data_IF_216229672971
#
_entry.id   IF_216229672971
#
_cell.length_a   1.000
_cell.length_b   1.000
_cell.length_c   1.000
_cell.angle_alpha   90.00
_cell.angle_beta   90.00
_cell.angle_gamma   90.00
#
_symmetry.space_group_name_H-M   'P 1'
#
loop_
_entity.id
_entity.type
_entity.pdbx_description
1 polymer ?
#
# COMPACT_ATOMS: atom_id res chain seq x y z
N UNK A 1 -1.30 2.75 14.26
CA UNK A 1 -1.34 3.83 13.79
C UNK A 1 -0.18 4.59 12.81
N UNK A 2 0.01 4.83 12.35
CA UNK A 2 0.79 5.00 11.32
C UNK A 2 0.63 6.61 10.51
N UNK A 3 2.17 7.42 10.85
CA UNK A 3 1.88 8.39 9.74
C UNK A 3 3.13 8.32 8.97
N UNK A 4 3.02 9.13 7.33
CA UNK A 4 3.92 8.80 6.52
C UNK A 4 4.17 10.03 5.91
N UNK A 5 5.28 10.55 5.73
CA UNK A 5 5.94 11.79 5.51
C UNK A 5 6.70 11.49 4.49
N UNK A 6 5.99 11.29 2.94
CA UNK A 6 7.47 11.12 1.52
C UNK A 6 7.10 12.98 1.29
N UNK A 7 8.73 12.74 0.91
CA UNK A 7 9.16 13.92 0.50
C UNK A 7 9.36 13.35 -1.23
N UNK A 8 8.84 14.09 -2.12
CA UNK A 8 8.16 13.49 -3.64
C UNK A 8 8.41 14.36 -4.84
N UNK A 9 9.62 15.16 -4.65
CA UNK A 9 10.29 16.21 -5.52
C UNK A 9 10.75 15.88 -7.38
N UNK A 10 10.17 16.97 -8.04
CA UNK A 10 10.70 16.99 -9.71
C UNK A 10 10.72 17.87 -10.12
N UNK A 11 11.17 17.48 -11.39
CA UNK A 11 11.07 18.46 -12.39
C UNK A 11 10.49 18.54 -13.67
N UNK A 12 9.41 19.30 -13.66
CA UNK A 12 8.99 19.10 -15.27
C UNK A 12 9.68 19.80 -16.40
N UNK A 13 9.32 19.05 -18.04
CA UNK A 13 10.23 19.60 -18.99
C UNK A 13 9.66 20.51 -19.81
N UNK A 14 8.52 20.74 -19.07
CA UNK A 14 7.82 22.25 -19.44
C UNK A 14 8.16 23.22 -18.45
N UNK A 15 8.59 24.25 -18.83
CA UNK A 15 9.31 25.70 -17.74
C UNK A 15 9.88 25.45 -16.65
N UNK A 16 10.54 23.99 -17.05
CA UNK A 16 11.06 23.35 -15.83
C UNK A 16 10.52 23.76 -13.77
N UNK A 17 9.33 23.33 -14.01
CA UNK A 17 8.61 23.88 -13.50
C UNK A 17 8.93 22.50 -12.32
N UNK A 18 9.34 22.90 -10.88
CA UNK A 18 9.85 22.09 -9.69
C UNK A 18 8.00 21.80 -9.22
N UNK A 19 8.10 20.54 -9.02
CA UNK A 19 6.80 19.80 -8.41
C UNK A 19 7.04 19.06 -6.96
N UNK A 20 6.16 19.33 -5.37
CA UNK A 20 6.66 19.01 -4.76
C UNK A 20 5.18 17.98 -4.55
N UNK A 21 4.53 16.82 -4.94
CA UNK A 21 3.59 16.13 -5.23
C UNK A 21 3.31 15.11 -3.71
N UNK A 22 4.41 14.81 -2.91
CA UNK A 22 4.06 13.83 -1.85
C UNK A 22 2.77 14.16 -0.89
N UNK A 23 2.36 14.18 -0.84
CA UNK A 23 1.42 14.26 1.00
C UNK A 23 2.00 13.91 1.80
N UNK A 24 1.88 13.70 3.16
CA UNK A 24 2.06 12.85 4.65
C UNK A 24 0.42 12.62 4.70
N UNK A 25 0.34 11.50 4.82
CA UNK A 25 -0.90 10.88 5.50
C UNK A 25 -0.58 9.45 6.57
N UNK A 26 -2.01 8.99 7.17
CA UNK A 26 -1.94 8.46 8.03
C UNK A 26 -2.93 6.82 7.96
N UNK A 27 -2.62 6.22 8.32
CA UNK A 27 -2.91 5.06 8.12
C UNK A 27 -3.33 4.00 9.86
N UNK A 28 -4.24 4.07 9.80
CA UNK A 28 -5.15 3.33 11.71
C UNK A 28 -5.25 1.66 11.04
N UNK A 29 -4.97 0.68 11.43
CA UNK A 29 -5.12 -0.57 11.30
C UNK A 29 -5.93 -1.21 13.33
N UNK A 30 -6.78 -1.80 12.91
CA UNK A 30 -7.63 -2.39 14.51
C UNK A 30 -7.42 -3.99 13.87
N UNK A 31 -6.93 -4.98 14.79
CA UNK A 31 -7.00 -6.11 15.39
C UNK A 31 -7.32 -6.73 16.21
N UNK A 32 -8.37 -7.94 16.49
CA UNK A 32 -8.39 -8.07 17.42
C UNK A 32 -8.33 -9.72 17.40
N UNK A 33 -8.19 -10.69 17.83
CA UNK A 33 -8.18 -12.47 17.94
C UNK A 33 -8.59 -12.77 19.44
N UNK A 34 -9.31 -14.30 18.52
CA UNK A 34 -9.72 -14.73 20.63
C UNK A 34 -9.99 -15.84 19.53
N UNK A 35 -9.36 -16.84 20.49
CA UNK A 35 -9.48 -18.74 20.17
C UNK A 35 -10.98 -18.79 20.82
N UNK A 36 -11.29 -19.33 20.23
CA UNK A 36 -12.95 -19.72 20.50
C UNK A 36 -13.32 -21.67 20.93
N UNK A 37 -12.29 -22.28 20.18
CA UNK A 37 -12.30 -23.53 20.86
C UNK A 37 -10.35 -24.04 20.40
N UNK A 38 -10.23 -25.15 21.03
CA UNK A 38 -9.11 -25.73 20.93
C UNK A 38 -8.59 -25.69 19.64
N UNK A 39 -7.25 -25.19 19.18
CA UNK A 39 -6.55 -25.29 17.66
C UNK A 39 -7.74 -24.22 17.02
N UNK A 40 -8.92 -23.40 17.36
CA UNK A 40 -9.52 -22.79 16.51
C UNK A 40 -9.52 -21.46 17.10
N UNK A 41 -8.83 -20.33 16.16
CA UNK A 41 -8.60 -18.78 16.52
C UNK A 41 -9.61 -18.17 15.68
N UNK A 42 -10.27 -16.98 15.91
CA UNK A 42 -11.14 -15.91 14.88
C UNK A 42 -10.15 -14.45 15.12
N UNK A 43 -9.98 -14.64 14.36
CA UNK A 43 -9.72 -12.89 13.70
C UNK A 43 -10.55 -11.83 13.30
N UNK A 44 -10.46 -11.10 13.37
CA UNK A 44 -11.17 -9.98 13.35
C UNK A 44 -10.00 -8.61 12.66
N UNK A 45 -9.35 -8.13 11.37
CA UNK A 45 -8.91 -7.03 10.98
C UNK A 45 -9.59 -5.70 10.15
N UNK A 46 -9.15 -4.72 10.30
CA UNK A 46 -9.70 -3.38 9.87
C UNK A 46 -8.44 -2.72 9.54
N UNK A 47 -7.88 -2.43 8.06
CA UNK A 47 -7.37 -2.05 8.13
C UNK A 47 -7.44 -0.83 6.32
N UNK A 48 -6.50 -0.35 6.06
CA UNK A 48 -6.53 0.69 4.69
C UNK A 48 -5.32 -0.17 3.72
N UNK A 49 -5.59 -1.03 3.12
CA UNK A 49 -5.05 -1.78 1.86
C UNK A 49 -4.83 -1.16 0.96
N UNK A 50 -5.27 -0.15 0.72
CA UNK A 50 -4.79 0.89 -0.57
C UNK A 50 -4.99 2.54 -0.37
N UNK A 51 -3.90 3.21 -0.78
CA UNK A 51 -4.09 4.55 -0.83
C UNK A 51 -3.26 5.45 -1.99
N UNK A 52 -3.84 6.76 -2.14
CA UNK A 52 -2.80 7.27 -3.24
C UNK A 52 -2.92 8.87 -2.76
N UNK A 53 -2.18 9.54 -2.43
CA UNK A 53 -2.52 11.15 -2.24
C UNK A 53 -1.13 12.00 -3.35
N UNK A 54 -1.19 12.35 -4.44
CA UNK A 54 -0.54 12.64 -5.51
C UNK A 54 -1.44 14.10 -5.70
N UNK A 55 -0.41 15.45 -5.45
CA UNK A 55 -1.32 16.54 -6.08
C UNK A 55 0.06 17.67 -6.84
N UNK A 56 0.21 17.52 -8.33
CA UNK A 56 0.97 18.62 -8.80
C UNK A 56 0.75 19.88 -8.57
N UNK A 57 1.75 20.56 -8.17
CA UNK A 57 1.34 22.08 -8.02
C UNK A 57 1.70 22.74 -9.31
N UNK A 58 1.70 23.82 -9.65
CA UNK A 58 1.63 24.68 -10.64
C UNK A 58 0.85 25.22 -11.39
N UNK A 59 0.67 26.51 -12.77
CA UNK A 59 -0.03 26.54 -13.34
C UNK A 59 -0.40 25.47 -14.11
N UNK A 60 -2.08 24.73 -14.43
CA UNK A 60 -1.95 24.04 -15.76
C UNK A 60 -2.16 24.70 -17.11
N UNK A 61 -1.99 25.99 -16.94
CA UNK A 61 -1.61 26.22 -18.64
C UNK A 61 -0.05 26.58 -18.62
N UNK A 62 0.44 26.28 -17.76
CA UNK A 62 2.20 27.25 -17.92
C UNK A 62 3.35 25.51 -17.73
N UNK A 63 2.79 24.79 -17.17
CA UNK A 63 3.17 23.97 -16.48
C UNK A 63 3.31 22.11 -16.99
N UNK A 64 4.05 21.31 -17.13
CA UNK A 64 3.54 20.07 -17.98
C UNK A 64 2.42 19.36 -17.10
N UNK A 65 2.18 18.97 -15.69
CA UNK A 65 1.26 18.64 -14.99
C UNK A 65 0.67 19.34 -13.91
N UNK A 66 0.94 20.49 -14.06
CA UNK A 66 0.38 20.97 -13.09
C UNK A 66 -1.79 20.84 -12.91
N UNK A 67 -1.73 20.89 -11.12
CA UNK A 67 -3.04 20.68 -11.26
C UNK A 67 -3.45 18.89 -11.38
N UNK A 68 -2.93 18.34 -11.93
CA UNK A 68 -3.05 16.25 -12.04
C UNK A 68 -2.69 16.12 -10.47
N UNK A 69 -3.84 15.41 -10.37
CA UNK A 69 -3.64 14.47 -8.92
C UNK A 69 -3.91 13.52 -8.58
N UNK A 70 -4.52 12.77 -7.86
CA UNK A 70 -5.56 11.39 -7.94
C UNK A 70 -5.08 11.46 -5.80
N UNK A 71 -6.43 11.10 -5.77
CA UNK A 71 -6.84 10.87 -4.22
C UNK A 71 -7.52 9.01 -3.60
N UNK A 72 -7.19 8.30 -3.60
CA UNK A 72 -7.47 7.40 -3.22
C UNK A 72 -7.67 6.91 -1.81
N UNK A 73 -8.90 6.30 -1.57
CA UNK A 73 -9.25 5.86 0.30
C UNK A 73 -9.70 4.22 -0.28
N UNK A 74 -9.07 3.64 0.87
CA UNK A 74 -9.91 2.76 0.90
C UNK A 74 -9.73 1.83 2.42
N UNK A 75 -10.81 1.10 2.64
CA UNK A 75 -10.83 0.62 4.23
C UNK A 75 -11.37 -1.31 3.80
N UNK A 76 -10.50 -1.96 4.74
CA UNK A 76 -11.28 -3.23 4.32
C UNK A 76 -11.73 -3.40 6.08
N UNK A 77 -12.59 -4.58 5.72
CA UNK A 77 -12.82 -5.70 6.88
C UNK A 77 -12.46 -6.80 6.69
N UNK A 78 -11.43 -8.16 7.37
CA UNK A 78 -11.34 -8.86 7.13
C UNK A 78 -11.94 -9.72 8.32
N UNK A 79 -12.67 -10.80 8.38
CA UNK A 79 -12.65 -11.99 9.24
C UNK A 79 -11.89 -13.48 9.00
N UNK A 80 -10.91 -14.10 9.81
CA UNK A 80 -9.94 -15.18 9.40
C UNK A 80 -10.33 -15.99 10.82
N UNK A 81 -10.75 -17.09 9.99
CA UNK A 81 -10.33 -18.41 10.98
C UNK A 81 -8.80 -18.96 10.59
N UNK A 82 -8.62 -19.42 11.62
CA UNK A 82 -7.09 -20.42 11.94
C UNK A 82 -7.51 -21.31 12.54
N UNK A 83 -6.85 -22.97 11.66
CA UNK A 83 -6.96 -23.95 12.62
C UNK A 83 -5.79 -24.58 12.88
N UNK A 84 -5.42 -25.34 13.98
CA UNK A 84 -4.16 -25.66 13.89
C UNK A 84 -4.44 -27.22 14.09
N UNK A 85 -3.90 -27.54 12.49
CA UNK A 85 -4.15 -28.94 12.23
C UNK A 85 -3.10 -30.40 13.21
N UNK A 86 -2.31 -29.44 13.50
CA UNK A 86 -1.83 -30.14 14.67
C UNK A 86 -0.36 -28.76 15.15
N UNK A 87 0.45 -29.63 16.20
CA UNK A 87 1.05 -28.47 16.74
C UNK A 87 2.53 -28.03 15.39
N UNK A 88 2.49 -28.48 14.64
CA UNK A 88 3.48 -27.83 13.50
C UNK A 88 2.83 -27.17 12.48
N UNK A 89 1.75 -27.56 12.10
CA UNK A 89 0.55 -27.36 10.98
C UNK A 89 -0.50 -26.46 11.12
N UNK A 90 -0.38 -25.69 10.59
CA UNK A 90 -1.78 -24.64 10.88
C UNK A 90 -1.96 -24.38 9.54
N UNK A 91 -3.32 -23.97 9.52
CA UNK A 91 -3.94 -23.38 8.11
C UNK A 91 -5.25 -22.12 8.46
N UNK A 92 -5.39 -21.21 7.44
CA UNK A 92 -6.34 -19.99 7.60
C UNK A 92 -6.77 -19.78 6.58
N UNK A 93 -7.84 -19.39 6.63
CA UNK A 93 -8.49 -18.45 5.69
C UNK A 93 -9.87 -17.46 6.07
N UNK A 94 -10.62 -16.84 5.05
CA UNK A 94 -11.31 -15.36 5.50
C UNK A 94 -11.95 -14.85 4.88
N UNK A 95 -12.96 -14.02 4.92
CA UNK A 95 -13.51 -13.41 4.00
C UNK A 95 -12.59 -11.74 4.36
N UNK A 96 -13.10 -11.01 3.08
CA UNK A 96 -12.76 -9.44 3.02
C UNK A 96 -13.32 -8.57 2.55
N UNK A 97 -14.30 -7.88 3.14
CA UNK A 97 -15.20 -6.69 2.55
C UNK A 97 -14.29 -5.45 2.41
N UNK A 98 -14.53 -5.01 1.65
CA UNK A 98 -13.32 -3.96 0.86
C UNK A 98 -13.81 -2.94 0.64
N UNK A 99 -13.95 -1.27 1.16
CA UNK A 99 -14.36 -0.10 0.13
C UNK A 99 -12.98 0.54 -0.56
N UNK A 100 -13.55 1.09 -1.79
CA UNK A 100 -12.53 2.09 -2.24
C UNK A 100 -13.59 2.90 -2.91
N UNK A 101 -12.87 4.47 -2.97
CA UNK A 101 -13.42 5.91 -3.43
C UNK A 101 -11.64 6.53 -3.91
N UNK A 102 -12.00 7.46 -4.65
CA UNK A 102 -10.92 8.36 -5.10
C UNK A 102 -11.46 9.30 -6.26
N UNK A 103 -10.87 10.35 -6.18
CA UNK A 103 -10.96 11.65 -7.30
C UNK A 103 -9.54 11.91 -7.79
N UNK A 104 -9.80 11.71 -9.12
CA UNK A 104 -8.64 12.16 -9.99
C UNK A 104 -8.41 12.92 -11.05
N UNK A 105 -7.76 13.90 -11.13
CA UNK A 105 -7.62 15.01 -12.15
C UNK A 105 -6.35 14.80 -12.53
N UNK A 106 -6.38 15.26 -14.35
CA UNK A 106 -5.57 15.24 -15.22
C UNK A 106 -5.49 16.42 -16.35
N UNK A 107 -4.32 17.32 -15.28
CA UNK A 107 -4.32 18.95 -15.55
C UNK A 107 -2.96 18.82 -16.28
N UNK A 108 -2.47 20.03 -16.81
CA UNK A 108 -1.23 20.62 -17.17
C UNK A 108 -1.39 20.94 -19.09
N UNK A 109 -0.17 21.07 -19.28
CA UNK A 109 -0.19 20.97 -20.97
C UNK A 109 0.26 19.68 -21.47
N UNK A 110 0.98 18.76 -20.78
CA UNK A 110 0.90 17.50 -21.32
C UNK A 110 -0.50 17.13 -21.71
N UNK A 111 -1.37 16.77 -21.03
CA UNK A 111 -2.78 16.51 -20.80
C UNK A 111 -3.32 17.57 -21.88
N UNK A 112 -2.93 18.39 -23.08
CA UNK A 112 -3.08 19.40 -24.11
C UNK A 112 -4.32 20.46 -23.39
N UNK A 113 -4.42 20.71 -22.38
CA UNK A 113 -5.86 21.31 -21.80
C UNK A 113 -6.53 20.69 -21.53
N UNK A 114 -6.80 19.11 -21.12
CA UNK A 114 -7.77 18.03 -21.31
C UNK A 114 -8.90 18.79 -20.28
N UNK A 115 -8.36 19.25 -18.93
CA UNK A 115 -9.03 20.13 -17.40
C UNK A 115 -10.05 18.49 -17.24
N UNK A 116 -9.75 17.54 -17.13
CA UNK A 116 -10.56 16.14 -17.26
C UNK A 116 -10.42 15.87 -15.23
N UNK A 117 -11.40 16.01 -15.07
CA UNK A 117 -11.96 15.43 -13.68
C UNK A 117 -12.82 14.24 -13.17
N UNK A 118 -12.71 13.58 -12.75
CA UNK A 118 -13.38 12.36 -12.38
C UNK A 118 -13.46 11.95 -10.76
N UNK A 119 -14.63 11.78 -10.48
CA UNK A 119 -15.06 11.43 -9.02
C UNK A 119 -15.53 9.70 -9.32
N UNK A 120 -14.87 9.08 -8.45
CA UNK A 120 -15.36 7.88 -8.26
C UNK A 120 -16.07 7.23 -6.96
N UNK A 121 -17.06 7.23 -6.60
CA UNK A 121 -18.01 7.11 -5.89
C UNK A 121 -17.48 5.66 -5.29
N UNK A 122 -17.75 6.04 -3.71
CA UNK A 122 -17.46 4.17 -2.87
C UNK A 122 -17.99 3.37 -3.73
N UNK A 123 -17.41 2.58 -3.96
CA UNK A 123 -17.56 1.12 -4.10
C UNK A 123 -16.88 0.02 -2.59
N UNK A 124 -18.47 -1.04 -2.38
CA UNK A 124 -17.67 -2.22 -1.98
C UNK A 124 -17.98 -3.11 -2.46
N UNK A 125 -16.96 -4.39 -1.87
CA UNK A 125 -16.73 -5.21 -2.87
C UNK A 125 -16.12 -6.72 -1.34
N UNK A 126 -16.02 -7.78 -1.95
CA UNK A 126 -15.56 -9.01 -0.92
C UNK A 126 -14.81 -10.06 -2.02
N UNK A 127 -13.69 -9.65 -1.06
CA UNK A 127 -12.74 -10.86 -1.90
C UNK A 127 -12.10 -12.34 -0.38
N UNK A 128 -11.70 -12.74 -0.86
CA UNK A 128 -11.56 -13.97 0.75
C UNK A 128 -9.69 -14.03 0.05
N UNK A 129 -9.14 -14.29 1.17
CA UNK A 129 -7.80 -15.18 1.61
C UNK A 129 -7.80 -16.59 2.15
N UNK A 130 -6.89 -17.26 1.82
CA UNK A 130 -6.19 -18.39 2.16
C UNK A 130 -4.52 -18.67 2.83
N UNK A 131 -4.44 -19.80 3.21
CA UNK A 131 -3.24 -19.62 3.59
C UNK A 131 -2.95 -20.90 4.58
N UNK A 132 -1.43 -21.03 4.67
CA UNK A 132 -1.31 -22.18 5.64
C UNK A 132 0.38 -21.62 6.79
N UNK A 133 0.70 -22.24 7.63
CA UNK A 133 1.88 -22.00 8.14
C UNK A 133 2.25 -23.72 8.73
N UNK A 134 3.53 -23.40 8.80
CA UNK A 134 4.39 -24.58 9.51
C UNK A 134 5.92 -23.81 10.56
N UNK A 135 5.43 -24.34 11.96
CA UNK A 135 6.37 -24.21 12.97
C UNK A 135 6.81 -24.76 13.00
N UNK A 136 8.22 -24.79 13.79
CA UNK A 136 8.78 -25.75 14.62
C UNK A 136 9.39 -24.34 15.88
N UNK A 137 8.53 -25.02 17.58
CA UNK A 137 8.54 -23.89 17.98
C UNK A 137 10.30 -23.86 18.95
N UNK A 138 10.84 -25.03 19.28
CA UNK A 138 12.24 -25.16 19.52
C UNK A 138 12.99 -24.60 19.18
N UNK A 139 12.85 -24.03 17.66
CA UNK A 139 13.80 -22.63 17.19
C UNK A 139 13.06 -21.41 16.65
N UNK A 140 11.84 -21.18 17.41
CA UNK A 140 11.20 -20.75 16.97
C UNK A 140 10.93 -20.07 15.50
N UNK A 141 11.33 -21.28 14.44
CA UNK A 141 10.96 -21.27 13.00
C UNK A 141 9.64 -21.16 13.00
N UNK A 142 9.09 -20.53 12.18
CA UNK A 142 7.50 -20.07 11.06
C UNK A 142 7.95 -20.22 9.92
N UNK A 143 7.03 -20.73 9.17
CA UNK A 143 7.33 -20.85 7.70
C UNK A 143 5.83 -20.07 7.56
N UNK A 144 5.00 -19.25 7.07
CA UNK A 144 3.44 -19.07 6.05
C UNK A 144 3.76 -18.42 5.01
N UNK A 145 3.00 -19.11 4.32
CA UNK A 145 2.35 -18.21 2.86
C UNK A 145 0.46 -18.24 2.55
N UNK A 146 0.19 -17.14 2.43
CA UNK A 146 -1.10 -16.73 2.50
C UNK A 146 -1.28 -15.96 0.80
N UNK A 147 -2.32 -16.00 0.05
CA UNK A 147 -3.34 -15.83 -0.58
C UNK A 147 -4.05 -14.85 -0.83
N UNK A 148 -4.07 -13.36 -1.35
CA UNK A 148 -5.58 -12.91 -1.52
C UNK A 148 -5.95 -12.72 -2.44
N UNK A 149 -7.33 -12.76 -2.98
CA UNK A 149 -7.62 -12.64 -4.08
C UNK A 149 -7.80 -11.49 -4.34
N UNK A 150 -7.82 -11.07 -5.73
CA UNK A 150 -8.55 -9.86 -6.23
C UNK A 150 -9.66 -9.57 -6.04
N UNK A 151 -10.20 -8.18 -6.27
CA UNK A 151 -11.64 -7.76 -5.48
C UNK A 151 -12.47 -7.21 -6.77
N UNK A 152 -13.17 -7.71 -7.02
CA UNK A 152 -13.91 -6.65 -8.44
C UNK A 152 -15.25 -5.63 -7.94
N UNK A 153 -14.58 -4.59 -8.36
CA UNK A 153 -15.74 -3.53 -7.70
C UNK A 153 -16.19 -2.60 -9.21
N UNK A 154 -17.73 -1.97 -8.88
CA UNK A 154 -18.19 -1.05 -10.00
C UNK A 154 -18.29 -0.08 -9.43
N UNK A 155 -18.14 0.78 -9.37
CA UNK A 155 -18.69 2.29 -8.78
C UNK A 155 -19.06 3.42 -9.60
N UNK A 156 -20.13 4.20 -9.31
CA UNK A 156 -20.60 5.13 -10.13
C UNK A 156 -19.65 6.14 -10.04
N UNK A 157 -19.73 7.26 -10.82
CA UNK A 157 -18.50 7.95 -11.61
C UNK A 157 -19.43 9.13 -11.67
N UNK A 158 -18.82 10.43 -11.70
CA UNK A 158 -18.99 11.81 -11.68
C UNK A 158 -17.92 12.22 -12.83
N UNK A 159 -18.19 12.52 -14.02
CA UNK A 159 -17.11 12.87 -15.21
C UNK A 159 -17.11 14.84 -15.52
N UNK A 160 -16.60 15.17 -15.68
CA UNK A 160 -15.92 16.68 -16.15
C UNK A 160 -14.68 16.50 -17.08
N UNK A 161 -15.54 16.46 -18.43
CA UNK A 161 -14.09 16.83 -19.87
C UNK A 161 -14.46 18.44 -20.23
N UNK A 162 -14.51 19.09 -20.34
CA UNK A 162 -14.83 20.86 -21.14
C UNK A 162 -14.64 20.68 -22.50
N UNK A 163 -13.43 19.93 -23.31
CA UNK A 163 -13.43 19.82 -24.32
C UNK A 163 -13.94 19.12 -25.09
N UNK A 164 -14.87 18.34 -24.44
CA UNK A 164 -15.75 17.33 -24.78
C UNK A 164 -17.40 17.52 -24.75
N UNK A 165 -17.58 18.73 -24.00
CA UNK A 165 -18.71 19.50 -23.05
C UNK A 165 -19.44 18.52 -22.18
N UNK A 166 -18.76 17.60 -21.40
CA UNK A 166 -18.60 16.96 -20.88
C UNK A 166 -18.74 18.03 -19.61
N UNK A 167 -19.74 17.96 -18.75
CA UNK A 167 -19.84 19.05 -17.63
C UNK A 167 -20.73 18.04 -16.17
N UNK A 168 -20.28 17.40 -15.34
CA UNK A 168 -20.92 16.31 -14.34
C UNK A 168 -21.35 15.68 -15.13
N UNK A 169 -21.09 14.62 -16.10
CA UNK A 169 -21.25 13.62 -16.12
C UNK A 169 -21.48 12.25 -15.49
N UNK A 170 -22.59 11.86 -15.12
CA UNK A 170 -22.68 10.82 -14.73
C UNK A 170 -22.08 8.76 -15.21
N UNK A 171 -21.53 8.33 -15.07
CA UNK A 171 -21.16 7.27 -15.69
C UNK A 171 -21.04 5.93 -14.52
N UNK A 172 -20.25 4.77 -15.19
CA UNK A 172 -19.68 3.76 -14.39
C UNK A 172 -18.42 3.71 -14.52
N UNK A 173 -17.89 2.88 -13.46
CA UNK A 173 -16.37 2.39 -14.01
C UNK A 173 -16.57 0.70 -12.97
N UNK A 174 -15.90 0.14 -14.29
CA UNK A 174 -15.67 -1.58 -13.37
C UNK A 174 -13.89 -1.32 -12.80
N UNK A 175 -13.43 -1.99 -12.14
CA UNK A 175 -11.98 -2.01 -12.35
C UNK A 175 -12.00 -3.26 -10.86
N UNK A 176 -10.34 -4.05 -10.49
CA UNK A 176 -10.20 -4.90 -10.16
C UNK A 176 -9.10 -4.17 -8.77
N UNK A 177 -9.24 -4.51 -7.57
CA UNK A 177 -8.21 -4.49 -6.69
C UNK A 177 -6.98 -5.94 -6.67
N UNK A 178 -5.63 -5.33 -6.83
CA UNK A 178 -5.00 -6.79 -7.30
C UNK A 178 -5.34 -7.94 -6.17
N UNK A 179 -5.02 -9.11 -6.91
CA UNK A 179 -4.61 -10.15 -5.73
C UNK A 179 -3.24 -9.68 -5.45
N UNK A 180 -2.56 -10.41 -4.22
CA UNK A 180 -1.58 -10.47 -3.53
C UNK A 180 -1.19 -12.42 -2.73
N UNK A 181 0.13 -12.51 -2.86
CA UNK A 181 1.05 -13.74 -2.67
C UNK A 181 2.05 -13.31 -1.33
N UNK A 182 2.16 -13.82 -0.24
CA UNK A 182 2.57 -13.57 1.05
C UNK A 182 3.69 -14.36 1.35
N UNK A 183 4.85 -14.60 1.56
CA UNK A 183 5.54 -15.44 1.98
C UNK A 183 6.45 -15.19 3.12
N UNK A 184 6.29 -15.47 4.88
CA UNK A 184 6.52 -14.65 5.68
C UNK A 184 7.63 -16.17 5.99
N UNK A 185 8.24 -16.31 7.07
CA UNK A 185 10.03 -16.40 7.24
C UNK A 185 10.33 -15.43 8.67
N UNK A 186 10.05 -16.55 9.59
CA UNK A 186 11.13 -16.07 10.89
C UNK A 186 11.62 -17.40 11.57
N UNK A 187 12.84 -17.42 12.06
CA UNK A 187 13.83 -18.31 13.31
C UNK A 187 14.14 -17.92 14.40
N UNK A 188 14.90 -18.36 14.98
CA UNK A 188 15.90 -18.33 16.27
C UNK A 188 17.23 -18.47 15.48
N UNK A 189 18.03 -17.58 15.60
CA UNK A 189 19.63 -17.65 15.09
C UNK A 189 20.01 -17.51 15.92
N UNK A 190 20.26 -17.08 17.21
CA UNK A 190 20.86 -17.37 18.33
C UNK A 190 19.88 -16.59 19.82
N UNK A 191 20.63 -17.28 20.93
CA UNK A 191 19.66 -16.75 22.60
C UNK A 191 19.19 -15.22 22.17
N UNK A 192 17.54 -15.55 22.27
CA UNK A 192 17.02 -14.11 22.34
C UNK A 192 17.14 -13.21 20.95
N UNK A 193 17.40 -13.98 20.00
CA UNK A 193 17.60 -13.49 18.41
C UNK A 193 17.01 -13.70 17.85
N UNK A 194 15.94 -13.59 16.69
CA UNK A 194 14.87 -13.21 16.10
C UNK A 194 15.61 -13.32 14.42
N UNK A 195 15.67 -13.99 13.03
CA UNK A 195 15.42 -13.58 12.10
C UNK A 195 13.93 -13.65 11.06
N UNK A 196 14.06 -12.69 10.57
CA UNK A 196 12.80 -12.54 9.72
C UNK A 196 13.01 -12.40 8.48
N UNK A 197 12.71 -12.70 7.66
CA UNK A 197 11.90 -12.68 6.26
C UNK A 197 10.85 -12.54 5.51
N UNK A 198 10.26 -11.52 4.87
CA UNK A 198 9.32 -11.72 3.68
C UNK A 198 9.15 -11.13 2.37
N UNK A 199 8.71 -12.01 1.63
CA UNK A 199 8.27 -11.22 0.51
C UNK A 199 6.74 -11.05 0.06
N UNK A 200 6.31 -10.12 -0.63
CA UNK A 200 5.19 -9.85 -0.97
C UNK A 200 4.94 -9.85 -2.43
N UNK A 201 4.13 -10.35 -3.52
CA UNK A 201 4.17 -10.02 -4.16
C UNK A 201 2.66 -8.84 -4.92
N UNK A 202 2.04 -8.22 -5.40
CA UNK A 202 0.67 -7.50 -5.86
C UNK A 202 0.63 -7.88 -7.32
N UNK A 203 -0.18 -8.01 -7.73
CA UNK A 203 -0.43 -7.94 -9.25
C UNK A 203 -0.96 -6.95 -9.43
N UNK A 204 -0.65 -5.41 -9.81
CA UNK A 204 -1.17 -4.42 -9.64
C UNK A 204 -1.44 -4.63 -11.63
N UNK A 205 -0.84 -5.04 -12.40
CA UNK A 205 -0.96 -4.74 -13.72
C UNK A 205 -2.38 -5.29 -14.08
N UNK A 206 -2.81 -5.85 -13.41
CA UNK A 206 -4.44 -6.33 -14.12
C UNK A 206 -5.20 -5.59 -13.54
N UNK A 207 -5.28 -3.71 -12.58
CA UNK A 207 -6.02 -2.74 -12.53
C UNK A 207 -6.11 -1.74 -13.26
N UNK A 208 -6.82 -2.10 -14.22
CA UNK A 208 -7.49 -1.10 -15.41
C UNK A 208 -8.55 -0.24 -14.56
N UNK A 209 -8.36 1.48 -14.72
CA UNK A 209 -9.68 2.15 -14.24
C UNK A 209 -10.08 3.11 -16.03
N UNK A 210 -11.39 2.38 -16.66
CA UNK A 210 -11.07 3.33 -17.18
C UNK A 210 -13.12 3.93 -17.54
N UNK A 211 -12.89 4.77 -16.90
CA UNK A 211 -14.18 5.99 -16.85
C UNK A 211 -15.05 6.01 -18.62
N UNK A 212 -16.16 5.90 -18.08
CA UNK A 212 -17.14 5.93 -19.60
C UNK A 212 -16.72 7.14 -20.57
N UNK A 213 -16.78 8.67 -19.84
CA UNK A 213 -16.76 9.73 -20.56
C UNK A 213 -15.11 9.84 -21.30
N UNK A 214 -13.76 9.52 -20.19
CA UNK A 214 -12.43 9.37 -20.73
C UNK A 214 -12.49 8.59 -22.10
N UNK A 215 -12.62 7.59 -21.56
CA UNK A 215 -12.47 6.59 -22.45
C UNK A 215 -11.21 5.80 -22.85
N UNK A 216 -10.51 6.05 -21.59
CA UNK A 216 -8.71 5.49 -21.58
C UNK A 216 -8.76 5.08 -20.06
N UNK A 217 -7.86 4.27 -19.89
CA UNK A 217 -7.30 4.20 -18.86
C UNK A 217 -6.61 5.42 -17.82
N UNK A 218 -6.97 5.22 -16.69
CA UNK A 218 -6.50 6.67 -15.85
C UNK A 218 -4.38 5.99 -15.28
N UNK A 219 -4.91 4.79 -14.67
CA UNK A 219 -3.74 4.32 -14.24
C UNK A 219 -2.67 3.07 -15.01
N UNK A 220 -1.66 3.01 -15.25
CA UNK A 220 -1.13 2.41 -15.66
C UNK A 220 0.45 1.84 -14.64
N UNK A 221 0.06 0.49 -13.66
CA UNK A 221 0.64 0.42 -12.78
C UNK A 221 1.48 -1.13 -13.27
N UNK A 222 2.65 -1.58 -12.95
CA UNK A 222 3.20 -2.39 -12.83
C UNK A 222 3.32 -3.47 -11.58
N UNK A 223 3.26 -4.78 -11.67
CA UNK A 223 3.17 -5.74 -10.62
C UNK A 223 4.55 -5.15 -9.04
N UNK A 224 4.05 -5.41 -8.25
CA UNK A 224 4.48 -5.16 -6.97
C UNK A 224 5.82 -6.04 -6.61
N UNK A 225 6.57 -6.20 -6.14
CA UNK A 225 7.08 -7.00 -5.18
C UNK A 225 8.15 -6.26 -4.00
N UNK A 226 7.82 -6.85 -2.94
CA UNK A 226 8.55 -6.17 -1.85
C UNK A 226 9.39 -7.45 -1.08
N UNK A 227 10.50 -7.21 -0.56
CA UNK A 227 11.39 -7.88 0.08
C UNK A 227 12.10 -7.17 1.33
N UNK A 228 11.52 -8.19 2.38
CA UNK A 228 12.10 -7.63 4.16
C UNK A 228 12.98 -8.43 4.64
N UNK A 229 14.04 -8.13 5.21
CA UNK A 229 14.70 -9.04 6.06
C UNK A 229 15.43 -8.01 7.57
N UNK A 230 15.12 -9.31 8.68
CA UNK A 230 14.95 -8.08 9.87
C UNK A 230 15.71 -9.21 10.99
N UNK A 231 16.27 -8.36 12.04
CA UNK A 231 16.36 -8.78 13.11
C UNK A 231 16.42 -8.13 14.29
N UNK A 232 15.30 -9.15 14.80
CA UNK A 232 14.78 -8.36 16.19
C UNK A 232 15.90 -9.20 17.79
N UNK A 233 15.86 -8.80 18.49
CA UNK A 233 16.94 -9.11 19.96
C UNK A 233 15.68 -8.86 21.09
N UNK A 234 15.65 -9.45 21.96
CA UNK A 234 14.98 -9.46 23.36
C UNK A 234 16.60 -8.85 23.99
N UNK A 235 16.24 -7.62 24.63
CA UNK A 235 17.47 -7.31 25.80
C UNK A 235 17.09 -7.39 27.33
N UNK A 236 15.66 -7.59 27.66
CA UNK A 236 15.13 -7.84 28.54
C UNK A 236 14.06 -8.80 28.44
N UNK A 237 13.39 -9.01 29.92
CA UNK A 237 12.03 -9.75 29.76
C UNK A 237 10.99 -8.95 29.06
N UNK A 238 11.11 -7.43 29.13
CA UNK A 238 9.82 -6.57 28.73
C UNK A 238 10.30 -5.55 27.46
N UNK A 239 11.77 -5.57 27.26
CA UNK A 239 12.39 -4.75 26.34
C UNK A 239 13.06 -5.42 25.05
N UNK A 240 12.57 -5.37 23.69
CA UNK A 240 13.11 -5.76 22.79
C UNK A 240 13.44 -4.51 21.54
N UNK A 241 13.80 -5.01 20.36
CA UNK A 241 14.23 -4.37 19.53
C UNK A 241 14.77 -4.97 18.23
N UNK A 242 14.40 -3.96 17.39
CA UNK A 242 14.57 -4.51 15.99
C UNK A 242 15.36 -3.65 14.84
N UNK A 243 15.98 -4.42 13.95
CA UNK A 243 16.05 -3.53 12.65
C UNK A 243 16.03 -4.53 11.28
N UNK A 244 15.21 -3.62 10.45
CA UNK A 244 15.05 -4.65 9.47
C UNK A 244 15.18 -3.77 8.28
N UNK A 245 15.82 -4.44 6.62
CA UNK A 245 15.46 -4.05 5.43
C UNK A 245 14.51 -4.11 4.76
N UNK A 246 14.23 -3.34 3.92
CA UNK A 246 12.93 -3.49 2.69
C UNK A 246 13.87 -2.91 1.53
N UNK A 247 13.10 -3.77 0.35
CA UNK A 247 13.73 -3.72 -0.84
C UNK A 247 12.58 -4.09 -1.73
N UNK A 248 11.98 -2.82 -2.62
CA UNK A 248 11.11 -3.52 -3.70
C UNK A 248 12.12 -2.62 -4.76
N UNK A 249 12.08 -3.76 -6.19
CA UNK A 249 12.70 -3.47 -6.89
C UNK A 249 12.16 -2.35 -8.26
N UNK A 250 12.98 -1.87 -8.73
CA UNK A 250 12.83 -0.74 -9.65
C UNK A 250 12.09 -1.60 -11.19
N UNK A 251 10.86 -1.09 -11.46
CA UNK A 251 10.28 -1.38 -12.54
C UNK A 251 10.52 -0.73 -13.85
N UNK A 252 9.24 -0.44 -14.26
CA UNK A 252 9.34 0.57 -15.87
C UNK A 252 10.35 2.04 -15.41
N UNK A 253 11.15 2.82 -16.45
CA UNK A 253 11.63 3.73 -16.20
C UNK A 253 10.70 4.85 -16.07
N UNK A 254 9.71 4.83 -17.12
CA UNK A 254 8.67 5.34 -17.47
C UNK A 254 7.27 4.82 -16.74
N UNK A 255 7.23 6.11 -15.64
CA UNK A 255 5.58 5.64 -14.82
C UNK A 255 4.50 6.84 -14.99
N UNK A 256 3.19 6.35 -14.23
CA UNK A 256 2.22 7.27 -14.11
C UNK A 256 2.20 8.43 -13.38
N UNK A 257 1.81 9.40 -14.14
CA UNK A 257 1.89 10.66 -12.74
C UNK A 257 1.12 10.79 -11.60
N UNK A 258 0.08 9.90 -11.79
CA UNK A 258 -0.62 9.52 -10.04
C UNK A 258 0.34 8.13 -9.39
N UNK A 259 1.55 7.78 -10.05
CA UNK A 259 2.48 7.06 -9.17
C UNK A 259 4.15 7.16 -9.26
N UNK A 260 4.13 8.62 -9.24
CA UNK A 260 5.68 9.30 -9.66
C UNK A 260 6.89 8.84 -8.36
N UNK A 261 6.83 7.01 -8.12
CA UNK A 261 7.60 6.39 -7.57
C UNK A 261 8.18 5.47 -8.28
N UNK A 262 9.47 4.71 -8.19
CA UNK A 262 10.01 3.53 -8.89
C UNK A 262 11.00 2.58 -7.92
N UNK A 263 9.96 2.14 -7.26
CA UNK A 263 10.79 0.63 -6.21
C UNK A 263 11.35 1.53 -5.00
N UNK A 264 12.29 0.80 -4.17
CA UNK A 264 12.90 1.65 -2.89
C UNK A 264 13.47 0.85 -2.12
N UNK A 265 14.06 1.53 -1.02
CA UNK A 265 14.95 0.52 -0.43
C UNK A 265 14.68 1.09 0.72
N UNK A 266 14.40 0.74 1.79
CA UNK A 266 14.23 1.06 3.68
C UNK A 266 14.71 0.21 4.57
N UNK A 267 14.97 1.43 5.64
CA UNK A 267 15.27 0.59 6.81
C UNK A 267 14.66 1.30 8.11
N UNK A 268 13.95 -0.02 8.81
CA UNK A 268 13.29 0.50 9.85
C UNK A 268 14.06 -0.25 11.01
N UNK A 269 13.74 0.97 12.33
CA UNK A 269 14.68 0.53 13.86
C UNK A 269 13.03 0.99 14.69
N UNK A 270 12.74 -0.48 14.70
CA UNK A 270 11.69 -0.62 15.92
C UNK A 270 12.09 -0.97 17.48
N UNK A 271 11.20 -0.75 18.72
CA UNK A 271 11.20 -0.86 19.92
C UNK A 271 9.55 -1.72 20.37
N UNK A 272 9.82 -2.84 21.32
CA UNK A 272 8.92 -3.24 21.73
C UNK A 272 8.59 -3.19 23.55
N UNK A 273 8.09 -2.64 23.96
CA UNK A 273 7.90 -2.82 25.60
C UNK A 273 7.03 -3.33 25.98
N UNK A 274 7.07 -4.34 26.90
CA UNK A 274 5.32 -5.20 27.77
C UNK A 274 5.33 -4.26 28.90
N UNK A 275 4.48 -3.64 29.15
CA UNK A 275 4.05 -3.35 30.36
C UNK A 275 2.37 -3.54 31.19
N UNK A 276 2.96 -4.96 31.81
CA UNK A 276 1.57 -5.45 32.57
C UNK A 276 0.76 -6.36 31.50
N UNK A 277 -0.19 -6.31 31.47
CA UNK A 277 -0.72 -7.06 29.99
C UNK A 277 -0.45 -6.11 29.04
N UNK A 278 -0.18 -5.10 28.98
CA UNK A 278 -0.04 -4.06 27.69
C UNK A 278 1.36 -4.25 26.76
N UNK A 279 1.44 -4.44 25.37
CA UNK A 279 2.73 -4.17 24.66
C UNK A 279 2.56 -3.22 23.96
N UNK A 280 3.38 -2.35 23.97
CA UNK A 280 3.23 -1.17 23.53
C UNK A 280 4.68 -1.36 22.49
N UNK A 281 4.50 -1.24 21.12
CA UNK A 281 5.62 -0.91 20.01
C UNK A 281 5.83 0.61 19.24
N UNK A 282 6.75 0.73 18.77
CA UNK A 282 7.04 1.66 18.19
C UNK A 282 8.28 1.86 17.52
N UNK A 283 8.31 2.76 16.07
CA UNK A 283 9.19 2.54 15.27
C UNK A 283 9.28 3.57 14.06
N UNK A 284 10.09 3.84 13.75
CA UNK A 284 10.69 4.96 12.37
C UNK A 284 11.15 3.57 11.45
N UNK A 285 10.98 4.65 10.19
CA UNK A 285 11.26 4.00 8.74
C UNK A 285 11.88 5.03 8.00
N UNK A 286 12.68 4.91 7.16
CA UNK A 286 13.09 5.84 6.46
C UNK A 286 13.42 4.94 5.05
N UNK A 287 12.94 5.39 4.07
CA UNK A 287 13.33 4.86 2.84
C UNK A 287 13.46 5.81 1.86
N UNK A 288 14.45 5.28 1.03
CA UNK A 288 15.05 6.02 0.02
C UNK A 288 14.18 5.45 -1.75
N UNK A 289 13.55 6.32 -1.64
CA UNK A 289 12.57 6.00 -3.24
C UNK A 289 13.14 5.78 -4.64
N UNK A 290 13.09 5.32 -5.46
CA UNK A 290 13.69 4.89 -6.71
C UNK A 290 13.10 6.08 -7.64
N UNK A 291 14.40 6.22 -8.15
CA UNK A 291 14.31 7.15 -9.42
C UNK A 291 13.21 7.06 -10.58
N UNK A 292 12.36 7.79 -11.14
CA UNK A 292 10.81 7.49 -11.55
C UNK A 292 10.96 9.13 -12.60
N UNK A 293 10.09 8.77 -14.08
CA UNK A 293 10.16 9.45 -15.10
C UNK A 293 8.80 9.47 -15.77
N UNK A 294 7.67 10.50 -14.62
CA UNK A 294 6.48 10.53 -15.21
C UNK A 294 6.13 10.91 -15.87
N UNK A 295 5.63 10.36 -17.49
CA UNK A 295 5.27 10.51 -18.73
C UNK A 295 4.17 10.50 -19.02
N UNK A 296 3.69 11.42 -19.84
CA UNK A 296 1.88 11.52 -20.56
C UNK A 296 2.61 12.43 -21.63
N UNK A 297 2.22 11.30 -22.89
CA UNK A 297 2.66 11.67 -23.81
C UNK A 297 3.89 11.84 -24.72
N UNK A 298 5.21 11.76 -23.61
CA UNK A 298 6.53 12.88 -24.24
C UNK A 298 6.72 13.43 -23.38
N UNK A 299 5.93 14.37 -22.70
CA UNK A 299 5.84 15.21 -21.72
C UNK A 299 6.50 14.45 -20.46
N UNK A 300 7.35 15.12 -19.71
CA UNK A 300 7.71 14.57 -18.96
C UNK A 300 7.86 15.32 -17.48
N UNK A 301 8.39 14.46 -16.15
CA UNK A 301 8.62 14.96 -15.07
C UNK A 301 9.57 14.25 -14.09
N UNK A 302 10.90 14.66 -14.27
CA UNK A 302 12.18 13.59 -13.68
C UNK A 302 11.52 14.12 -12.22
N UNK A 303 11.76 12.86 -11.66
CA UNK A 303 11.90 12.90 -9.95
C UNK A 303 12.98 11.67 -9.26
N UNK A 304 14.08 12.64 -8.75
CA UNK A 304 14.76 11.50 -8.25
C UNK A 304 15.42 12.33 -6.95
N UNK A 305 16.48 11.55 -6.41
CA UNK A 305 16.72 11.69 -4.83
C UNK A 305 15.45 11.56 -3.95
N UNK A 306 14.32 11.05 -3.86
CA UNK A 306 13.31 11.24 -2.99
C UNK A 306 13.23 10.47 -2.13
N UNK A 307 12.64 10.67 -0.90
CA UNK A 307 12.50 9.19 0.10
C UNK A 307 11.25 9.65 1.15
N UNK A 308 10.95 8.87 1.84
CA UNK A 308 9.90 8.86 2.82
C UNK A 308 10.27 8.57 4.11
N UNK A 309 10.01 9.54 5.78
CA UNK A 309 10.24 9.04 6.84
C UNK A 309 8.69 8.81 7.04
N UNK A 310 8.21 7.59 7.89
CA UNK A 310 7.36 7.19 8.62
C UNK A 310 7.57 6.63 9.88
N UNK A 311 6.61 7.07 10.68
CA UNK A 311 6.49 7.06 12.37
C UNK A 311 5.05 5.56 12.24
N UNK A 312 5.36 4.63 13.07
CA UNK A 312 4.77 3.68 13.71
C UNK A 312 4.51 3.39 15.33
N UNK A 313 3.41 3.15 15.62
CA UNK A 313 2.59 2.70 16.79
C UNK A 313 1.85 1.93 17.00
N UNK A 314 1.79 0.79 18.06
CA UNK A 314 1.17 -0.30 18.19
C UNK A 314 0.70 -0.24 19.32
N UNK A 315 -0.19 -0.57 19.92
CA UNK A 315 -0.61 -0.94 21.29
C UNK A 315 -1.15 -2.35 21.17
N UNK A 316 -1.15 -3.41 22.27
CA UNK A 316 -1.46 -4.97 22.08
C UNK A 316 -1.98 -5.08 24.07
N UNK A 317 -3.32 -5.67 23.87
CA UNK A 317 -3.88 -6.09 25.29
C UNK A 317 -4.28 -7.27 24.91
N UNK A 318 -3.89 -8.30 26.07
CA UNK A 318 -4.34 -9.27 26.04
C UNK A 318 -5.37 -9.44 27.72
N UNK A 319 -6.19 -9.62 27.20
CA UNK A 319 -7.56 -9.84 27.84
C UNK A 319 -7.92 -11.24 28.21
#
# INVERSE_FOLDING_TARGET
YATINPSVTGVGTIAATEYDVGKSYTMTTFTYTNEISDGLTLGLIVDQPYGASVLYNGDPAASSLGGTGAELESQALSIIGKYDVNEAVSVHAGLRRQSVEAEVSLNGVAYGGMDYDVTIDKSSSSGWLIGAAYEIPDIALRVSATYFSEVEHSADTTETLPPLGANNVPGTVDFVTPSAFNLDFQTGIAADTLLTASYRRSNYSDLDVVPTVLGSDLVNLNDAQRFTLGVGRRFSDDLSGSVTLSYEPEGDELVSPLGPTNGLMGISIGARYTVGEAIISGGVNYSKLGDAQADVGGNRADFTGNSSLSFGLKVEVGF
#
